data_IF_574366732112
#
_entry.id   IF_574366732112
#
_cell.length_a   1.000
_cell.length_b   1.000
_cell.length_c   1.000
_cell.angle_alpha   90.00
_cell.angle_beta   90.00
_cell.angle_gamma   90.00
#
_symmetry.space_group_name_H-M   'P 1'
#
loop_
_entity.id
_entity.type
_entity.pdbx_description
1 polymer ?
#
# COMPACT_ATOMS: atom_id res chain seq x y z
N UNK A 1 -18.12 5.99 4.71
CA UNK A 1 -17.07 5.14 4.90
C UNK A 1 -15.88 5.99 4.53
N UNK A 2 -15.17 6.19 5.28
CA UNK A 2 -13.78 7.03 5.35
C UNK A 2 -12.97 5.54 4.91
N UNK A 3 -12.27 5.66 3.46
CA UNK A 3 -11.58 3.96 3.55
C UNK A 3 -10.03 5.01 3.82
N UNK A 4 -9.29 3.58 4.47
CA UNK A 4 -8.33 3.97 4.16
C UNK A 4 -7.35 4.44 3.30
N UNK A 5 -7.98 4.01 2.07
CA UNK A 5 -7.20 4.72 0.76
C UNK A 5 -7.60 6.07 0.68
N UNK A 6 -8.82 7.28 0.93
CA UNK A 6 -8.81 8.39 0.90
C UNK A 6 -7.81 9.38 2.18
N UNK A 7 -7.53 8.15 3.38
CA UNK A 7 -6.47 8.70 4.09
C UNK A 7 -4.73 8.82 3.72
N UNK A 8 -4.49 7.37 3.00
CA UNK A 8 -3.53 7.28 2.54
C UNK A 8 -3.16 8.75 1.56
N UNK A 9 -3.87 8.79 0.52
CA UNK A 9 -3.92 10.20 -0.71
C UNK A 9 -4.04 11.51 0.00
N UNK A 10 -4.92 11.70 1.23
CA UNK A 10 -4.41 13.07 1.75
C UNK A 10 -2.88 13.15 2.47
N UNK A 11 -2.25 11.79 2.97
CA UNK A 11 -1.36 12.20 3.41
C UNK A 11 0.03 12.25 2.52
N UNK A 12 -0.20 11.73 1.64
CA UNK A 12 0.43 11.90 0.12
C UNK A 12 0.40 13.63 -0.18
N UNK A 13 -0.71 14.13 -0.25
CA UNK A 13 -1.04 15.16 -0.83
C UNK A 13 -0.09 16.55 0.37
N UNK A 14 -0.44 16.26 1.63
CA UNK A 14 0.54 17.10 2.66
C UNK A 14 1.67 16.69 2.63
N UNK A 15 2.18 15.36 2.17
CA UNK A 15 4.10 15.32 1.64
C UNK A 15 4.24 16.61 0.65
N UNK A 16 3.77 16.30 -0.51
CA UNK A 16 3.42 17.04 -1.51
C UNK A 16 3.85 18.25 -0.98
N UNK A 17 2.55 18.94 -0.45
CA UNK A 17 2.74 20.55 0.18
C UNK A 17 3.91 20.75 0.71
N UNK A 18 4.22 19.72 1.68
CA UNK A 18 5.84 19.74 2.72
C UNK A 18 7.03 20.45 1.51
N UNK A 19 7.08 19.59 0.59
CA UNK A 19 8.52 19.54 -0.77
C UNK A 19 8.26 20.91 -0.76
N UNK A 20 6.59 21.43 -1.25
CA UNK A 20 6.94 22.83 -2.10
C UNK A 20 7.28 23.80 -1.43
N UNK A 21 6.81 23.79 -0.03
CA UNK A 21 7.32 24.54 1.38
C UNK A 21 8.84 24.44 1.63
N UNK A 22 9.45 23.40 0.89
CA UNK A 22 11.13 22.99 1.43
C UNK A 22 11.46 23.85 0.03
N UNK A 23 10.33 24.51 -0.88
CA UNK A 23 11.10 24.20 -2.46
C UNK A 23 10.93 26.18 -2.27
N UNK A 24 10.02 26.54 -1.77
CA UNK A 24 9.59 28.17 -2.10
C UNK A 24 10.36 28.54 -0.44
N UNK A 25 10.89 28.28 0.82
CA UNK A 25 11.38 28.82 1.14
C UNK A 25 13.24 29.11 0.84
N UNK A 26 13.53 28.41 -0.21
CA UNK A 26 15.02 28.30 -1.03
C UNK A 26 14.81 30.31 -1.18
N UNK A 27 13.66 30.86 -2.06
CA UNK A 27 13.54 31.93 -3.24
C UNK A 27 12.66 32.80 -2.18
N UNK A 28 12.42 32.79 -0.95
CA UNK A 28 11.57 33.98 -0.30
C UNK A 28 12.00 35.01 0.95
N UNK A 29 11.62 36.00 1.23
CA UNK A 29 12.46 37.13 2.66
C UNK A 29 12.34 35.69 3.33
N UNK A 30 13.32 36.55 4.67
CA UNK A 30 13.45 35.72 6.37
C UNK A 30 11.85 35.79 6.17
N UNK A 31 10.96 36.84 6.64
CA UNK A 31 10.14 36.76 6.72
C UNK A 31 9.18 35.64 6.66
N UNK A 32 8.77 35.78 5.28
CA UNK A 32 7.95 34.76 4.64
C UNK A 32 8.36 33.17 4.99
N UNK A 33 10.13 33.13 4.88
CA UNK A 33 10.43 31.65 5.67
C UNK A 33 10.21 31.13 7.04
N UNK A 34 9.77 32.41 8.25
CA UNK A 34 9.39 31.64 9.21
C UNK A 34 7.89 31.46 9.35
N UNK A 35 7.12 32.44 8.43
CA UNK A 35 5.64 31.44 8.26
C UNK A 35 5.82 30.32 7.62
N UNK A 36 6.14 30.04 6.40
CA UNK A 36 6.53 28.61 5.97
C UNK A 36 6.92 27.61 6.38
N UNK A 37 7.94 27.78 7.32
CA UNK A 37 8.74 27.22 8.60
C UNK A 37 7.50 26.54 9.79
N UNK A 38 6.40 27.29 10.13
CA UNK A 38 5.52 26.84 11.03
C UNK A 38 4.81 26.22 10.46
N UNK A 39 4.44 26.72 9.20
CA UNK A 39 3.39 25.83 8.38
C UNK A 39 3.43 24.61 8.20
N UNK A 40 4.75 24.24 7.93
CA UNK A 40 5.51 23.01 7.39
C UNK A 40 5.57 22.60 8.82
N UNK A 41 5.89 22.63 10.18
CA UNK A 41 5.78 22.44 11.23
C UNK A 41 4.00 21.65 11.66
N UNK A 42 3.42 22.30 11.24
CA UNK A 42 1.65 21.86 11.42
C UNK A 42 1.02 20.94 10.76
N UNK A 43 2.11 21.02 9.56
CA UNK A 43 1.50 20.07 8.41
C UNK A 43 2.23 18.52 9.04
N UNK A 44 3.49 18.40 9.44
CA UNK A 44 4.29 17.42 9.89
C UNK A 44 3.84 16.89 11.10
N UNK A 45 2.94 17.32 12.59
CA UNK A 45 2.67 17.20 13.44
C UNK A 45 1.17 16.72 13.08
N UNK A 46 0.47 17.28 11.68
CA UNK A 46 -1.08 16.04 11.38
C UNK A 46 -0.53 14.99 11.08
N UNK A 47 0.52 14.87 10.18
CA UNK A 47 0.63 13.36 10.04
C UNK A 47 1.38 12.50 10.75
N UNK A 48 1.95 13.16 11.84
CA UNK A 48 2.76 12.19 12.74
C UNK A 48 1.18 11.79 13.66
N UNK A 49 0.39 12.58 14.01
CA UNK A 49 -1.09 12.27 14.48
C UNK A 49 -1.56 11.23 13.54
N UNK A 50 -1.71 11.66 12.49
CA UNK A 50 -2.36 10.09 11.87
C UNK A 50 -1.49 8.87 11.52
N UNK A 51 -0.22 9.07 11.89
CA UNK A 51 0.73 7.72 11.73
C UNK A 51 0.11 7.17 13.26
N UNK A 52 -0.18 7.99 14.66
CA UNK A 52 0.09 7.56 15.61
C UNK A 52 -1.32 7.25 15.31
N UNK A 53 -2.40 7.67 15.21
CA UNK A 53 -3.80 7.30 15.08
C UNK A 53 -3.44 5.73 14.72
N UNK A 54 -4.00 4.83 15.54
CA UNK A 54 -3.81 3.19 15.68
C UNK A 54 -5.40 3.16 14.68
N UNK A 55 -5.44 3.09 13.50
CA UNK A 55 -6.26 2.99 12.32
C UNK A 55 -6.64 1.36 12.66
N UNK A 56 -7.74 1.54 13.57
CA UNK A 56 -8.25 0.27 13.57
C UNK A 56 -9.33 0.06 12.26
N UNK A 57 -8.54 -0.36 11.41
CA UNK A 57 -9.02 -0.68 10.22
C UNK A 57 -10.06 -2.12 10.76
N UNK A 58 -11.49 -2.05 10.08
CA UNK A 58 -11.92 -3.16 9.91
C UNK A 58 -11.72 -4.76 9.21
N UNK A 59 -10.73 -4.01 8.29
CA UNK A 59 -9.42 -4.70 7.33
C UNK A 59 -8.69 -5.32 8.09
N UNK A 60 -9.28 -6.24 8.66
CA UNK A 60 -8.52 -7.17 9.49
C UNK A 60 -7.47 -7.92 8.55
N UNK A 61 -6.09 -7.90 8.18
CA UNK A 61 -5.80 -8.74 7.07
C UNK A 61 -5.78 -10.25 7.26
N UNK A 62 -5.68 -10.53 8.08
CA UNK A 62 -6.24 -11.84 8.85
C UNK A 62 -7.56 -12.42 8.34
N UNK A 63 -8.33 -11.33 9.00
CA UNK A 63 -9.76 -12.04 8.25
C UNK A 63 -10.13 -11.68 6.68
N UNK A 64 -9.48 -10.53 5.79
CA UNK A 64 -9.47 -10.97 4.29
C UNK A 64 -8.80 -12.05 3.86
N UNK A 65 -7.71 -12.30 4.24
CA UNK A 65 -7.15 -13.68 3.75
C UNK A 65 -7.35 -14.77 4.18
N UNK A 66 -8.96 -15.16 5.17
CA UNK A 66 -8.99 -16.15 5.33
C UNK A 66 -10.78 -15.98 4.64
N UNK A 67 -11.27 -15.23 5.06
CA UNK A 67 -12.57 -14.89 3.60
C UNK A 67 -12.16 -15.48 2.24
N UNK A 68 -10.99 -15.16 2.16
CA UNK A 68 -10.70 -15.32 0.49
C UNK A 68 -9.60 -16.37 0.56
N UNK A 69 -9.63 -17.37 1.83
CA UNK A 69 -8.41 -18.24 1.57
C UNK A 69 -8.98 -19.65 -0.27
N UNK A 70 -9.72 -19.60 0.17
CA UNK A 70 -10.33 -20.74 -1.21
C UNK A 70 -9.88 -20.14 -2.21
N UNK A 71 -10.51 -18.87 -2.64
CA UNK A 71 -10.16 -18.49 -4.57
C UNK A 71 -8.36 -18.37 -4.24
N UNK A 72 -7.57 -17.31 -2.79
CA UNK A 72 -6.06 -17.71 -2.93
C UNK A 72 -5.49 -18.93 -3.29
N UNK A 73 -6.41 -20.19 -2.70
CA UNK A 73 -5.16 -21.38 -3.20
C UNK A 73 -5.83 -22.05 -4.70
N UNK A 74 -6.99 -21.17 -4.96
CA UNK A 74 -7.59 -21.73 -6.38
C UNK A 74 -6.32 -21.14 -7.55
N UNK A 75 -6.61 -19.84 -7.02
CA UNK A 75 -5.38 -19.20 -7.94
C UNK A 75 -3.50 -19.69 -7.57
N UNK A 76 -3.82 -20.03 -6.81
CA UNK A 76 -2.05 -20.87 -7.12
C UNK A 76 -2.19 -22.04 -7.29
N UNK A 77 -3.17 -22.63 -7.02
CA UNK A 77 -2.90 -24.54 -7.35
C UNK A 77 -3.13 -24.47 -9.30
N UNK A 78 -3.90 -23.55 -9.71
CA UNK A 78 -3.33 -23.39 -11.12
C UNK A 78 -2.48 -23.20 -11.64
N UNK A 79 -1.37 -22.43 -11.17
CA UNK A 79 0.08 -22.53 -11.68
C UNK A 79 1.06 -23.54 -11.20
N UNK A 80 0.77 -24.61 -10.28
CA UNK A 80 1.07 -25.87 -10.35
C UNK A 80 0.93 -27.26 -11.10
N UNK A 81 -0.14 -26.68 -11.66
CA UNK A 81 -1.00 -27.80 -12.77
C UNK A 81 -0.10 -27.95 -14.24
N UNK A 82 0.77 -27.26 -14.54
CA UNK A 82 1.62 -27.05 -15.47
C UNK A 82 3.18 -28.55 -15.73
N UNK A 83 2.82 -29.30 -14.33
CA UNK A 83 3.56 -30.41 -14.44
C UNK A 83 2.98 -31.63 -15.37
N UNK A 84 3.31 -31.52 -16.62
CA UNK A 84 3.53 -32.61 -17.46
C UNK A 84 2.92 -33.94 -17.26
N UNK A 85 2.27 -34.60 -18.11
CA UNK A 85 1.97 -35.93 -17.88
C UNK A 85 2.62 -37.04 -18.06
N UNK A 86 2.55 -37.63 -17.42
CA UNK A 86 3.42 -39.09 -17.07
C UNK A 86 2.89 -39.25 -18.66
N UNK A 87 4.26 -40.04 -19.44
CA UNK A 87 4.51 -40.45 -20.80
C UNK A 87 4.42 -41.66 -20.42
N UNK A 88 3.10 -42.61 -19.71
CA UNK A 88 2.59 -43.90 -19.73
C UNK A 88 2.33 -44.44 -21.17
N UNK A 89 2.67 -44.97 -22.05
CA UNK A 89 2.08 -45.71 -23.28
C UNK A 89 2.61 -46.05 -23.70
N UNK A 90 3.45 -47.44 -24.22
CA UNK A 90 2.77 -48.67 -24.22
C UNK A 90 3.19 -50.18 -24.07
N UNK A 91 2.86 -50.89 -23.90
CA UNK A 91 3.20 -52.13 -23.91
C UNK A 91 3.27 -52.73 -25.30
N UNK A 92 3.95 -53.16 -26.27
CA UNK A 92 3.46 -54.19 -27.79
C UNK A 92 4.22 -55.24 -27.22
N UNK A 93 3.33 -56.23 -27.11
CA UNK A 93 3.25 -57.86 -26.88
C UNK A 93 2.77 -57.80 -28.78
N UNK A 94 3.55 -59.04 -28.50
CA UNK A 94 2.90 -59.73 -29.63
C UNK A 94 4.66 -60.96 -30.53
N UNK A 95 4.30 -61.92 -30.90
CA UNK A 95 4.00 -63.26 -30.37
C UNK A 95 5.32 -63.84 -30.50
#
# INVERSE_FOLDING_TARGET
MYTLGKLIEQVDEISSVINQINRAMRHTSSASVEVLRRNKEQLEEIVEYVMEQDISSPLDLEGLLMSHKKCLRECMESSYSNKRPSTERSRDYTP
#
